data_IF_078766228997
#
_entry.id   IF_078766228997
#
_cell.length_a   1.000
_cell.length_b   1.000
_cell.length_c   1.000
_cell.angle_alpha   90.00
_cell.angle_beta   90.00
_cell.angle_gamma   90.00
#
_symmetry.space_group_name_H-M   'P 1'
#
loop_
_entity.id
_entity.type
_entity.pdbx_description
1 polymer ?
#
# COMPACT_ATOMS: atom_id res chain seq x y z
N UNK A 1 30.58 -20.37 42.18
CA UNK A 1 29.30 -20.64 42.92
C UNK A 1 28.42 -20.98 41.59
N UNK A 2 27.54 -22.27 41.28
CA UNK A 2 26.24 -22.68 40.83
C UNK A 2 25.62 -21.43 39.49
N UNK A 3 25.87 -22.16 38.54
CA UNK A 3 25.71 -23.43 37.97
C UNK A 3 24.18 -23.73 37.57
N UNK A 4 23.22 -22.98 36.82
CA UNK A 4 22.05 -23.71 36.49
C UNK A 4 21.82 -23.60 34.57
N UNK A 5 22.39 -24.86 34.31
CA UNK A 5 21.91 -25.32 32.80
C UNK A 5 20.51 -26.23 33.16
N UNK A 6 19.66 -25.54 31.92
CA UNK A 6 18.25 -26.09 31.48
C UNK A 6 18.44 -26.19 29.95
N UNK A 7 19.38 -27.25 29.22
CA UNK A 7 18.18 -28.54 28.98
C UNK A 7 16.75 -28.47 27.66
N UNK A 8 17.54 -28.58 26.70
CA UNK A 8 16.44 -28.69 25.72
C UNK A 8 15.18 -29.78 25.50
N UNK A 9 14.02 -29.33 25.58
CA UNK A 9 12.87 -30.48 25.28
C UNK A 9 12.47 -30.42 23.73
N UNK A 10 12.67 -31.92 23.34
CA UNK A 10 12.46 -32.30 22.14
C UNK A 10 10.93 -32.95 22.32
N UNK A 11 9.91 -32.30 21.61
CA UNK A 11 9.07 -32.51 21.51
C UNK A 11 8.48 -34.12 20.85
N UNK A 12 8.04 -35.11 20.94
CA UNK A 12 7.70 -36.30 20.16
C UNK A 12 6.00 -36.39 20.30
N UNK A 13 5.09 -36.43 19.74
CA UNK A 13 4.27 -37.15 19.48
C UNK A 13 3.17 -36.56 18.19
N UNK A 14 2.97 -37.21 17.60
CA UNK A 14 2.18 -37.62 16.20
C UNK A 14 0.48 -37.14 16.55
N UNK A 15 0.16 -36.67 15.41
CA UNK A 15 -1.11 -36.59 14.83
C UNK A 15 -2.39 -36.78 16.00
N UNK A 16 -3.14 -35.90 16.02
CA UNK A 16 -4.60 -35.65 16.14
C UNK A 16 -5.50 -34.30 16.24
N UNK A 17 -6.13 -34.26 15.16
CA UNK A 17 -6.86 -33.32 14.16
C UNK A 17 -8.53 -32.64 15.39
N UNK A 18 -8.69 -31.41 15.09
CA UNK A 18 -9.64 -31.03 15.30
C UNK A 18 -10.02 -29.77 16.84
N UNK A 19 -9.93 -28.49 16.30
CA UNK A 19 -10.60 -28.00 16.55
C UNK A 19 -9.82 -26.50 17.97
N UNK A 20 -9.77 -25.48 17.01
CA UNK A 20 -9.75 -24.16 17.27
C UNK A 20 -10.87 -23.65 16.81
N UNK A 21 -11.86 -23.09 17.13
CA UNK A 21 -13.02 -21.77 17.24
C UNK A 21 -12.45 -20.50 16.47
N UNK A 22 -13.19 -19.87 15.23
CA UNK A 22 -13.82 -18.92 15.38
C UNK A 22 -13.16 -17.76 15.58
N UNK A 23 -12.30 -17.61 15.07
CA UNK A 23 -11.58 -15.77 15.22
C UNK A 23 -12.42 -14.72 14.07
N UNK A 24 -13.47 -14.60 14.89
CA UNK A 24 -14.68 -13.38 13.53
C UNK A 24 -13.50 -12.24 13.54
N UNK A 25 -12.90 -11.75 12.69
CA UNK A 25 -12.46 -10.50 12.54
C UNK A 25 -13.40 -9.84 11.18
N UNK A 26 -13.73 -8.82 11.12
CA UNK A 26 -14.84 -8.44 10.40
C UNK A 26 -13.63 -7.98 8.85
N UNK A 27 -13.49 -8.65 7.95
CA UNK A 27 -13.32 -8.69 6.92
C UNK A 27 -14.18 -8.78 5.53
N UNK A 28 -14.87 -7.93 5.51
CA UNK A 28 -16.09 -8.69 4.03
C UNK A 28 -15.70 -9.13 2.89
N UNK A 29 -14.90 -10.65 3.27
CA UNK A 29 -14.56 -11.25 2.04
C UNK A 29 -15.71 -11.71 1.17
N UNK A 30 -15.53 -10.77 0.16
CA UNK A 30 -16.87 -11.06 -1.08
C UNK A 30 -17.06 -12.57 -1.24
N UNK A 31 -17.61 -13.11 -0.84
CA UNK A 31 -18.14 -14.51 -1.29
C UNK A 31 -18.19 -14.59 -2.62
N UNK A 32 -17.16 -15.05 -3.31
CA UNK A 32 -17.48 -15.22 -5.26
C UNK A 32 -18.15 -16.38 -5.20
N UNK A 33 -19.18 -16.40 -5.70
CA UNK A 33 -20.18 -17.35 -6.24
C UNK A 33 -19.72 -17.71 -7.69
N UNK A 34 -19.45 -19.33 -7.60
CA UNK A 34 -19.20 -19.72 -9.12
C UNK A 34 -20.65 -19.11 -9.72
N UNK A 35 -20.13 -18.86 -11.10
CA UNK A 35 -20.66 -18.75 -12.09
C UNK A 35 -22.05 -20.31 -12.78
N UNK A 36 -21.74 -21.06 -12.29
CA UNK A 36 -22.08 -22.24 -13.09
C UNK A 36 -23.28 -23.33 -12.04
N UNK A 37 -22.93 -22.89 -11.05
CA UNK A 37 -23.63 -23.87 -10.14
C UNK A 37 -23.72 -23.22 -8.96
N UNK A 38 -23.51 -21.52 -8.76
CA UNK A 38 -23.42 -20.88 -7.41
C UNK A 38 -23.05 -21.37 -5.87
N UNK A 39 -21.99 -22.45 -6.14
CA UNK A 39 -21.43 -22.82 -4.91
C UNK A 39 -20.74 -21.37 -4.46
N UNK A 40 -20.72 -21.02 -3.29
CA UNK A 40 -19.92 -20.26 -2.57
C UNK A 40 -18.72 -19.72 -2.43
N UNK A 41 -17.75 -20.64 -2.88
CA UNK A 41 -16.41 -21.03 -2.70
C UNK A 41 -15.78 -21.21 -4.25
N UNK A 42 -14.38 -21.08 -4.24
CA UNK A 42 -13.57 -20.87 -5.74
C UNK A 42 -12.17 -20.65 -5.14
N UNK A 43 -11.07 -21.41 -5.63
CA UNK A 43 -10.06 -21.47 -5.32
C UNK A 43 -9.62 -20.96 -6.43
N UNK A 44 -8.49 -20.10 -5.80
CA UNK A 44 -7.71 -19.21 -7.36
C UNK A 44 -6.61 -19.94 -7.68
N UNK A 45 -6.20 -20.08 -9.02
CA UNK A 45 -4.95 -21.20 -9.58
C UNK A 45 -4.14 -20.36 -9.75
N UNK A 46 -4.56 -19.24 -10.74
CA UNK A 46 -3.53 -18.19 -11.36
C UNK A 46 -3.88 -16.74 -11.12
N UNK A 47 -2.75 -15.76 -10.86
CA UNK A 47 -2.88 -14.15 -10.61
C UNK A 47 -2.50 -13.27 -11.60
N UNK A 48 -3.05 -12.50 -12.07
CA UNK A 48 -2.42 -11.33 -13.35
C UNK A 48 -2.34 -10.18 -12.73
N UNK A 49 -2.01 -9.17 -12.61
CA UNK A 49 -1.89 -7.82 -12.41
C UNK A 49 -2.42 -7.38 -13.73
N UNK A 50 -2.57 -5.88 -14.15
CA UNK A 50 -2.62 -5.38 -15.18
C UNK A 50 -1.78 -4.39 -15.14
N UNK A 51 -1.01 -3.82 -16.38
CA UNK A 51 0.21 -3.47 -16.58
C UNK A 51 0.05 -2.35 -15.96
N UNK A 52 -1.49 -1.27 -15.77
CA UNK A 52 -1.43 0.18 -14.72
C UNK A 52 -1.36 -0.24 -13.51
N UNK A 53 -1.00 -1.99 -13.13
CA UNK A 53 -1.41 -2.30 -11.28
C UNK A 53 -2.80 -1.65 -10.64
N UNK A 54 -3.77 -1.56 -11.42
CA UNK A 54 -5.18 -1.39 -11.40
C UNK A 54 -6.16 -2.05 -10.99
N UNK A 55 -6.06 -3.51 -11.75
CA UNK A 55 -6.65 -4.48 -11.87
C UNK A 55 -6.45 -6.47 -11.47
N UNK A 56 -6.37 -7.17 -11.10
CA UNK A 56 -6.17 -8.35 -10.65
C UNK A 56 -7.04 -8.75 -11.54
N UNK A 57 -6.33 -9.88 -12.59
CA UNK A 57 -7.72 -10.73 -12.87
C UNK A 57 -7.13 -12.18 -12.25
N UNK A 58 -7.66 -12.94 -11.76
CA UNK A 58 -7.79 -14.17 -11.32
C UNK A 58 -8.34 -15.39 -12.05
N UNK A 59 -7.85 -16.28 -12.02
CA UNK A 59 -8.27 -17.57 -12.57
C UNK A 59 -8.98 -18.37 -11.37
N UNK A 60 -10.16 -19.05 -10.95
CA UNK A 60 -10.81 -19.00 -10.36
C UNK A 60 -11.14 -20.99 -10.73
N UNK A 61 -11.39 -21.90 -10.21
CA UNK A 61 -11.62 -23.15 -10.18
C UNK A 61 -12.90 -23.66 -8.92
N UNK A 62 -14.13 -24.05 -9.37
CA UNK A 62 -14.94 -24.28 -8.54
C UNK A 62 -14.75 -25.71 -8.04
N UNK A 63 -14.52 -25.85 -6.60
CA UNK A 63 -14.42 -27.34 -6.18
C UNK A 63 -15.48 -28.21 -6.60
N UNK A 64 -16.94 -27.32 -6.66
CA UNK A 64 -18.13 -28.18 -6.39
C UNK A 64 -18.27 -29.01 -8.11
N UNK A 65 -17.96 -28.23 -8.84
CA UNK A 65 -18.15 -28.41 -10.34
C UNK A 65 -17.58 -28.64 -11.71
N UNK A 66 -15.75 -28.05 -10.82
CA UNK A 66 -14.77 -28.46 -11.49
C UNK A 66 -14.32 -27.52 -12.91
N UNK A 67 -15.31 -26.71 -13.01
CA UNK A 67 -15.24 -25.64 -14.04
C UNK A 67 -14.54 -24.20 -13.65
N UNK A 68 -13.70 -23.67 -14.77
CA UNK A 68 -13.16 -22.74 -14.48
C UNK A 68 -13.14 -21.30 -15.08
N UNK A 69 -13.24 -19.82 -14.42
CA UNK A 69 -13.87 -19.20 -14.78
C UNK A 69 -12.76 -17.97 -14.36
N UNK A 70 -12.81 -16.48 -14.87
CA UNK A 70 -12.14 -15.80 -14.45
C UNK A 70 -12.48 -14.22 -13.91
N UNK A 71 -12.35 -13.65 -12.61
CA UNK A 71 -12.72 -12.62 -12.00
C UNK A 71 -12.10 -11.46 -12.26
N UNK A 72 -12.20 -10.30 -12.27
CA UNK A 72 -12.00 -8.75 -12.04
C UNK A 72 -11.60 -8.32 -11.00
N UNK A 73 -10.23 -8.17 -10.05
CA UNK A 73 -10.58 -7.57 -8.91
C UNK A 73 -9.85 -5.92 -9.09
N UNK A 74 -10.20 -5.35 -8.10
CA UNK A 74 -9.24 -4.05 -8.10
C UNK A 74 -7.80 -4.24 -7.03
N UNK A 75 -6.65 -3.98 -7.38
CA UNK A 75 -5.52 -3.97 -7.35
C UNK A 75 -5.43 -3.26 -6.01
N UNK A 76 -5.13 -4.20 -4.42
CA UNK A 76 -4.74 -3.18 -3.37
C UNK A 76 -3.14 -2.78 -3.39
N UNK A 77 -3.16 -1.37 -3.45
CA UNK A 77 -1.62 -0.95 -3.65
C UNK A 77 -0.68 -1.09 -2.23
N UNK A 78 0.00 -1.49 -1.31
CA UNK A 78 0.32 -1.74 -0.63
C UNK A 78 1.50 -0.80 -0.45
N UNK A 79 1.54 -0.37 1.12
CA UNK A 79 2.65 0.52 1.76
C UNK A 79 3.72 -0.14 2.84
N UNK A 80 4.78 -0.52 2.26
CA UNK A 80 5.90 -0.63 3.87
C UNK A 80 6.30 0.40 4.11
N UNK A 81 6.09 0.48 5.74
CA UNK A 81 6.66 1.62 5.99
C UNK A 81 8.02 1.40 6.70
N UNK A 82 7.95 2.22 7.19
CA UNK A 82 9.84 2.13 7.79
C UNK A 82 10.18 1.20 8.69
N UNK A 83 9.18 0.85 9.93
CA UNK A 83 9.19 -0.77 10.50
C UNK A 83 8.94 -1.72 10.00
N UNK A 84 8.93 -1.84 9.01
CA UNK A 84 8.75 -2.95 7.96
C UNK A 84 6.92 -3.26 7.97
N UNK A 85 5.94 -2.61 8.98
CA UNK A 85 4.79 -2.92 8.96
C UNK A 85 4.14 -2.51 7.55
N UNK A 86 3.40 -3.11 6.85
CA UNK A 86 2.52 -3.17 5.64
C UNK A 86 0.89 -2.60 5.70
N UNK A 87 0.89 -1.36 4.80
CA UNK A 87 -0.46 -1.19 5.14
C UNK A 87 -1.45 -0.90 3.42
N UNK A 88 -2.77 -0.88 4.07
CA UNK A 88 -2.84 -0.06 2.32
C UNK A 88 -2.64 1.19 1.80
N UNK A 89 -2.61 1.61 0.51
CA UNK A 89 -2.23 2.65 0.26
C UNK A 89 -3.58 3.89 0.87
N UNK A 90 -3.55 4.59 1.27
CA UNK A 90 -4.89 5.77 1.68
C UNK A 90 -4.16 7.16 0.78
N UNK A 91 -5.11 7.85 -0.31
CA UNK A 91 -5.30 9.03 -0.14
C UNK A 91 -5.54 10.44 0.75
N UNK A 92 -6.43 9.80 1.91
CA UNK A 92 -6.54 10.39 2.98
C UNK A 92 -4.91 10.91 4.24
N UNK A 93 -4.48 9.41 4.07
CA UNK A 93 -2.77 9.87 4.40
C UNK A 93 -2.05 10.65 3.92
N UNK A 94 -1.91 10.47 2.41
CA UNK A 94 -1.03 11.52 1.89
C UNK A 94 -1.55 13.25 1.92
N UNK A 95 -3.32 13.55 1.89
CA UNK A 95 -3.44 14.34 2.30
C UNK A 95 -3.44 15.30 3.64
N UNK A 96 -3.11 14.31 4.34
CA UNK A 96 -2.83 14.54 6.08
C UNK A 96 -1.56 14.98 6.00
N UNK A 97 -0.65 14.02 5.51
CA UNK A 97 0.80 14.60 5.13
C UNK A 97 1.43 15.42 4.98
N UNK A 98 0.58 15.89 3.93
CA UNK A 98 0.85 17.50 2.86
C UNK A 98 0.09 18.50 3.32
N UNK A 99 -1.27 18.22 4.01
CA UNK A 99 -1.35 19.38 4.60
C UNK A 99 -0.98 20.16 5.46
N UNK A 100 0.18 19.74 6.54
CA UNK A 100 1.01 20.29 7.57
C UNK A 100 1.88 21.32 6.46
N UNK A 101 2.24 21.21 5.12
CA UNK A 101 3.59 21.52 4.25
C UNK A 101 2.54 22.81 3.96
N UNK A 102 1.19 22.71 3.83
CA UNK A 102 0.34 23.71 3.46
C UNK A 102 -0.12 24.38 3.92
N UNK A 103 0.01 24.80 5.34
CA UNK A 103 -0.59 25.63 6.35
C UNK A 103 -0.38 26.94 6.18
N UNK A 104 -1.22 27.78 5.93
CA UNK A 104 -1.15 29.26 5.76
C UNK A 104 -0.71 29.39 4.49
N UNK A 105 -1.18 28.66 3.42
CA UNK A 105 -1.03 28.34 1.90
C UNK A 105 -1.99 28.68 1.61
N UNK A 106 -2.55 29.51 0.22
CA UNK A 106 -3.74 29.35 -0.63
C UNK A 106 -3.99 28.02 -1.19
N UNK A 107 -3.99 26.88 -0.86
CA UNK A 107 -4.31 25.68 -0.94
C UNK A 107 -5.85 24.99 -0.80
N UNK A 108 -6.55 24.65 -1.29
CA UNK A 108 -7.91 24.29 -1.09
C UNK A 108 -7.69 22.37 -0.67
N UNK A 109 -8.68 22.00 -0.24
CA UNK A 109 -9.05 20.94 0.04
C UNK A 109 -9.00 20.22 -1.10
N UNK A 110 -9.92 20.55 -2.36
CA UNK A 110 -9.90 19.64 -3.47
C UNK A 110 -8.82 19.81 -3.95
N UNK A 111 -8.10 20.77 -3.85
CA UNK A 111 -6.29 20.90 -4.95
C UNK A 111 -5.89 19.18 -3.90
N UNK A 112 -5.97 19.26 -3.02
CA UNK A 112 -4.90 18.03 -1.79
C UNK A 112 -5.84 17.16 -2.75
N UNK A 113 -6.97 16.71 -3.03
CA UNK A 113 -7.61 15.58 -3.16
C UNK A 113 -6.99 15.17 -4.29
N UNK A 114 -7.36 16.22 -5.42
CA UNK A 114 -6.51 16.01 -6.52
C UNK A 114 -5.04 15.50 -7.00
N UNK A 115 -4.17 16.22 -5.80
CA UNK A 115 -2.60 16.01 -5.59
C UNK A 115 -2.29 14.63 -4.93
N UNK A 116 -3.35 14.28 -4.31
CA UNK A 116 -3.39 12.69 -3.75
C UNK A 116 -3.72 11.74 -4.62
N UNK A 117 -4.90 12.02 -5.51
CA UNK A 117 -5.15 10.92 -6.96
C UNK A 117 -4.09 11.00 -7.63
N UNK A 118 -3.12 12.06 -8.01
CA UNK A 118 -2.22 12.28 -8.68
C UNK A 118 -1.12 11.18 -8.49
N UNK A 119 -0.84 11.27 -6.76
CA UNK A 119 0.05 10.46 -6.72
C UNK A 119 0.15 8.81 -6.60
N UNK A 120 -1.44 8.61 -6.33
CA UNK A 120 -2.22 7.29 -6.82
C UNK A 120 -1.58 6.90 -7.71
N UNK A 121 -1.96 7.43 -9.01
CA UNK A 121 -1.41 7.32 -10.86
C UNK A 121 -0.04 6.99 -10.90
N UNK A 122 0.67 7.99 -10.76
CA UNK A 122 1.91 7.53 -10.65
C UNK A 122 2.75 6.63 -10.28
N UNK A 123 2.19 6.32 -8.93
CA UNK A 123 2.75 4.97 -7.90
C UNK A 123 2.01 3.79 -8.31
N UNK A 124 0.72 3.86 -9.17
CA UNK A 124 0.36 2.31 -10.20
C UNK A 124 1.03 2.41 -11.51
N UNK A 125 1.43 3.60 -11.87
CA UNK A 125 2.17 3.50 -13.37
C UNK A 125 3.31 3.06 -13.41
N UNK A 126 3.62 2.97 -12.33
CA UNK A 126 5.60 1.89 -12.29
C UNK A 126 5.08 0.76 -12.30
N UNK A 127 3.62 -0.08 -12.49
CA UNK A 127 3.51 -1.18 -12.01
C UNK A 127 3.43 -2.33 -10.70
N UNK A 128 4.03 -1.08 -9.73
CA UNK A 128 4.40 -1.91 -8.17
C UNK A 128 2.83 -2.17 -7.26
N UNK A 129 3.14 -3.56 -7.17
CA UNK A 129 2.18 -4.09 -6.18
C UNK A 129 2.18 -3.35 -4.59
N UNK A 130 3.93 -3.31 -4.45
CA UNK A 130 4.14 -2.46 -3.08
C UNK A 130 4.99 -1.47 -3.06
N UNK A 131 5.02 -0.24 -2.43
CA UNK A 131 6.37 0.87 -2.36
C UNK A 131 6.44 1.03 -1.06
N UNK A 132 7.84 1.47 -0.93
CA UNK A 132 7.81 1.73 0.17
C UNK A 132 7.70 3.71 0.72
N UNK A 133 7.01 3.50 2.22
CA UNK A 133 6.74 4.79 2.81
C UNK A 133 7.67 6.10 1.90
N UNK A 134 9.02 5.97 2.16
CA UNK A 134 9.91 6.71 1.44
C UNK A 134 9.52 7.13 -0.11
N UNK A 135 9.37 6.43 -0.84
CA UNK A 135 8.96 5.94 -1.79
C UNK A 135 7.69 7.06 -2.63
N UNK A 136 6.88 7.00 -1.54
CA UNK A 136 5.17 7.52 -1.67
C UNK A 136 5.60 9.07 -1.37
N UNK A 137 6.53 9.54 -0.35
CA UNK A 137 6.60 10.85 0.30
C UNK A 137 7.47 11.56 -0.93
N UNK A 138 8.32 10.39 -2.29
CA UNK A 138 8.87 11.35 -3.05
C UNK A 138 8.11 11.72 -3.96
N UNK A 139 7.07 10.53 -4.67
CA UNK A 139 5.86 11.01 -5.59
C UNK A 139 5.10 11.76 -5.18
N UNK A 140 5.15 12.50 -4.15
CA UNK A 140 4.05 13.83 -3.80
C UNK A 140 5.10 15.40 -4.27
N UNK A 141 6.33 15.23 -4.69
CA UNK A 141 6.98 16.44 -4.77
C UNK A 141 6.95 17.16 -5.70
N UNK A 142 6.59 16.43 -6.77
CA UNK A 142 6.21 16.91 -8.21
C UNK A 142 4.91 17.54 -8.48
N UNK A 143 3.86 16.50 -7.86
CA UNK A 143 2.69 17.10 -8.01
C UNK A 143 2.49 18.58 -6.78
N UNK A 144 2.95 18.45 -5.91
CA UNK A 144 3.10 19.44 -4.75
C UNK A 144 4.04 20.91 -5.49
N UNK A 145 5.42 20.61 -6.16
CA UNK A 145 6.28 21.68 -6.67
C UNK A 145 4.97 22.30 -7.76
N UNK A 146 4.60 21.54 -8.41
CA UNK A 146 3.43 22.51 -9.69
C UNK A 146 1.92 23.13 -8.66
N UNK A 147 1.47 22.94 -7.65
CA UNK A 147 0.18 23.10 -6.42
C UNK A 147 1.01 24.49 -6.03
N UNK A 148 2.17 24.00 -4.84
CA UNK A 148 2.64 25.23 -4.27
C UNK A 148 4.14 25.07 -3.86
N UNK A 149 4.85 25.84 -4.46
CA UNK A 149 6.15 26.09 -4.63
C UNK A 149 7.29 26.06 -3.00
N UNK A 150 6.20 26.72 -1.72
CA UNK A 150 6.59 26.96 -0.71
C UNK A 150 6.25 25.87 0.27
N UNK A 151 4.89 24.86 -0.12
CA UNK A 151 4.58 24.13 0.54
C UNK A 151 5.64 22.61 -0.05
N UNK A 152 6.07 22.99 -1.14
CA UNK A 152 6.85 21.97 -2.14
C UNK A 152 8.22 22.19 -1.24
N UNK A 153 8.77 23.11 -0.72
CA UNK A 153 10.26 23.04 0.03
C UNK A 153 9.77 22.85 1.24
N UNK A 154 9.12 23.12 2.25
CA UNK A 154 8.40 23.05 3.39
C UNK A 154 8.54 20.93 3.06
N UNK A 155 8.20 20.64 2.58
CA UNK A 155 8.10 19.10 2.19
C UNK A 155 9.04 18.93 2.45
N UNK A 156 9.90 18.94 1.24
CA UNK A 156 11.07 18.66 0.66
C UNK A 156 12.25 18.59 1.38
N UNK A 157 12.48 19.74 2.55
CA UNK A 157 13.68 19.08 3.40
C UNK A 157 13.46 18.42 4.28
N UNK A 158 12.09 17.89 4.77
CA UNK A 158 11.63 16.68 5.57
C UNK A 158 12.28 15.09 4.90
N UNK A 159 11.84 15.01 3.53
CA UNK A 159 11.75 14.01 2.75
C UNK A 159 13.38 14.09 1.59
N UNK A 160 14.30 14.86 1.23
CA UNK A 160 15.09 14.81 0.54
C UNK A 160 16.33 15.33 1.40
N UNK A 161 16.26 15.31 3.13
CA UNK A 161 17.14 14.94 3.36
C UNK A 161 18.40 16.17 3.21
N UNK A 162 17.57 17.81 3.49
CA UNK A 162 18.24 18.60 3.04
C UNK A 162 19.34 18.99 4.69
N UNK A 163 20.46 18.91 4.59
CA UNK A 163 21.18 19.29 5.33
C UNK A 163 21.89 20.31 5.88
N UNK A 164 22.23 21.16 4.97
CA UNK A 164 22.19 22.61 4.86
C UNK A 164 21.68 23.77 3.87
N UNK A 165 22.59 24.98 4.03
CA UNK A 165 21.58 26.03 3.07
C UNK A 165 22.02 25.60 1.60
N UNK A 166 23.00 24.97 1.15
CA UNK A 166 23.58 24.82 0.14
C UNK A 166 22.31 24.12 -0.76
N UNK A 167 21.82 23.38 0.05
CA UNK A 167 20.68 22.02 -0.63
C UNK A 167 19.14 23.12 -0.61
N UNK A 168 18.99 24.08 0.38
CA UNK A 168 17.99 24.66 0.21
C UNK A 168 18.07 25.88 -1.34
N UNK A 169 19.33 26.66 -1.56
CA UNK A 169 19.77 27.34 -2.48
C UNK A 169 19.81 26.47 -4.10
N UNK A 170 19.99 25.37 -4.36
CA UNK A 170 19.96 24.10 -4.97
C UNK A 170 18.32 23.94 -5.47
N UNK A 171 17.49 24.01 -3.94
CA UNK A 171 15.56 23.42 -4.50
C UNK A 171 15.32 24.84 -4.99
N UNK A 172 15.88 25.92 -4.67
CA UNK A 172 15.25 27.30 -5.08
C UNK A 172 15.74 27.29 -6.40
N UNK A 173 16.70 27.57 -7.10
CA UNK A 173 17.45 27.42 -8.12
C UNK A 173 16.59 26.52 -8.91
N UNK A 174 16.24 25.00 -8.56
CA UNK A 174 15.63 24.25 -9.96
C UNK A 174 14.06 24.78 -9.70
N UNK A 175 13.51 25.42 -8.62
CA UNK A 175 12.05 25.90 -8.72
C UNK A 175 12.26 27.40 -9.69
N UNK A 176 13.19 28.13 -10.22
CA UNK A 176 13.28 29.23 -10.77
C UNK A 176 12.92 28.84 -12.59
N UNK A 177 13.54 27.73 -12.96
CA UNK A 177 13.82 27.01 -14.25
C UNK A 177 12.20 26.68 -14.06
#
# INVERSE_FOLDING_TARGET
MVGVIARAAVDQRGHGALSCRSFSAGGSFMTMFCPFCHYEDSRVIDTRTSDDGQLIRRRRECPQCGRRFSTTEAATLMVTKRSGATEPFSRDKVIKGVGRACQGRPVTSDQLAVLAQKVEEAIRASGVAQIDSQDVGLAILEPLRDLDKVAYLRFASVYSNFESLEDFEQAIAALKN
#
